data_IF_463795362742
#
_entry.id   IF_463795362742
#
_cell.length_a   1.000
_cell.length_b   1.000
_cell.length_c   1.000
_cell.angle_alpha   90.00
_cell.angle_beta   90.00
_cell.angle_gamma   90.00
#
_symmetry.space_group_name_H-M   'P 1'
#
loop_
_entity.id
_entity.type
_entity.pdbx_description
1 polymer ?
#
# COMPACT_ATOMS: atom_id res chain seq x y z
N UNK A 1 -15.84 8.80 -0.26
CA UNK A 1 -14.90 8.37 -0.24
C UNK A 1 -14.42 7.38 -1.61
N UNK A 2 -14.25 8.10 -2.74
CA UNK A 2 -14.92 7.78 -4.11
C UNK A 2 -13.80 6.43 -4.91
N UNK A 3 -12.73 7.24 -4.57
CA UNK A 3 -11.23 7.09 -4.96
C UNK A 3 -10.40 5.65 -4.67
N UNK A 4 -11.09 4.84 -3.35
CA UNK A 4 -10.50 3.74 -3.31
C UNK A 4 -10.85 2.45 -3.76
N UNK A 5 -12.05 2.43 -4.53
CA UNK A 5 -12.60 2.21 -5.52
C UNK A 5 -11.73 2.08 -6.61
N UNK A 6 -11.25 3.05 -7.30
CA UNK A 6 -11.08 3.44 -8.70
C UNK A 6 -9.57 2.76 -8.49
N UNK A 7 -8.57 2.49 -7.57
CA UNK A 7 -7.49 2.36 -7.69
C UNK A 7 -7.25 0.83 -8.55
N UNK A 8 -7.80 0.09 -8.86
CA UNK A 8 -8.10 -0.98 -9.59
C UNK A 8 -7.85 -0.66 -11.11
N UNK A 9 -8.29 0.23 -11.40
CA UNK A 9 -8.43 0.68 -12.83
C UNK A 9 -6.89 0.61 -13.24
N UNK A 10 -6.25 1.39 -12.53
CA UNK A 10 -4.93 2.35 -12.98
C UNK A 10 -3.80 1.72 -12.78
N UNK A 11 -3.28 0.99 -11.39
CA UNK A 11 -2.40 0.54 -10.71
C UNK A 11 -3.14 -0.79 -10.69
N UNK A 12 -1.41 -1.90 -11.40
CA UNK A 12 -1.38 -3.20 -11.44
C UNK A 12 -0.75 -3.74 -9.67
N UNK A 13 -0.03 -3.06 -9.05
CA UNK A 13 0.87 -3.68 -7.67
C UNK A 13 1.29 -2.64 -7.39
N UNK A 14 0.77 -2.98 -5.71
CA UNK A 14 1.09 -1.55 -4.82
C UNK A 14 1.62 -1.89 -3.82
N UNK A 15 2.95 -1.65 -3.53
CA UNK A 15 4.12 -2.58 -2.60
C UNK A 15 4.47 -1.44 -1.47
N UNK A 16 3.76 -1.88 0.03
CA UNK A 16 3.82 -0.29 0.98
C UNK A 16 5.55 -1.58 1.62
N UNK A 17 6.61 -0.51 1.34
CA UNK A 17 7.38 -1.00 2.38
C UNK A 17 8.07 -0.15 3.32
N UNK A 18 7.79 -0.73 5.10
CA UNK A 18 7.74 -0.22 6.27
C UNK A 18 8.84 -0.52 7.27
N UNK A 19 9.08 -0.28 8.06
CA UNK A 19 9.98 -1.08 9.16
C UNK A 19 8.92 -1.32 10.30
N UNK A 20 9.23 -1.70 10.69
CA UNK A 20 8.42 -3.07 12.19
C UNK A 20 8.53 -2.44 13.40
N UNK A 21 9.52 -1.57 13.87
CA UNK A 21 10.47 -0.86 15.50
C UNK A 21 10.18 0.31 15.13
N UNK A 22 10.96 0.88 13.35
CA UNK A 22 10.99 2.35 13.98
C UNK A 22 10.00 3.79 14.11
N UNK A 23 10.13 4.78 14.35
CA UNK A 23 9.21 5.44 15.21
C UNK A 23 8.95 6.48 13.55
N UNK A 24 9.93 6.33 12.72
CA UNK A 24 9.34 7.08 11.22
C UNK A 24 8.28 6.58 10.75
N UNK A 25 8.68 5.28 11.21
CA UNK A 25 6.92 4.47 10.33
C UNK A 25 6.16 3.74 10.88
N UNK A 26 6.07 4.47 12.15
CA UNK A 26 4.71 4.61 12.67
C UNK A 26 3.33 4.94 12.33
N UNK A 27 3.59 5.60 11.73
CA UNK A 27 2.14 6.36 10.52
C UNK A 27 1.83 5.64 9.54
N UNK A 28 2.50 5.40 8.90
CA UNK A 28 2.80 4.40 7.75
C UNK A 28 2.08 2.55 8.19
N UNK A 29 2.39 1.89 9.55
CA UNK A 29 1.67 1.50 10.24
C UNK A 29 -0.22 1.22 10.34
N UNK A 30 0.04 2.49 10.93
CA UNK A 30 -0.97 2.60 11.52
C UNK A 30 -2.12 2.77 10.24
N UNK A 31 -1.63 3.42 9.05
CA UNK A 31 -2.65 3.66 7.83
C UNK A 31 -3.18 2.41 7.55
N UNK A 32 -2.11 0.90 7.31
CA UNK A 32 -2.19 0.20 6.82
C UNK A 32 -3.04 -0.81 7.57
N UNK A 33 -3.35 -0.85 8.99
CA UNK A 33 -4.16 -1.76 9.98
C UNK A 33 -5.86 -0.90 9.66
N UNK A 34 -5.28 0.22 9.49
CA UNK A 34 -7.21 0.54 8.90
C UNK A 34 -7.15 0.59 7.75
N UNK A 35 -6.56 0.41 6.74
CA UNK A 35 -6.68 0.98 6.05
C UNK A 35 -7.33 -0.40 4.73
N UNK A 36 -6.06 -1.50 4.94
CA UNK A 36 -5.76 -2.54 4.12
C UNK A 36 -7.31 -3.35 4.19
N UNK A 37 -7.86 -3.51 5.13
CA UNK A 37 -9.02 -3.87 5.11
C UNK A 37 -10.16 -3.62 3.72
N UNK A 38 -10.34 -2.17 4.09
CA UNK A 38 -11.24 -1.75 3.02
C UNK A 38 -10.53 -1.66 1.63
N UNK A 39 -9.42 -1.11 1.45
CA UNK A 39 -8.54 -1.13 0.24
C UNK A 39 -8.81 -2.81 -0.52
N UNK A 40 -8.47 -4.09 0.02
CA UNK A 40 -9.01 -5.09 -0.20
C UNK A 40 -10.05 -5.39 -0.45
N UNK A 41 -11.10 -4.78 0.57
CA UNK A 41 -12.65 -5.21 -0.23
C UNK A 41 -12.92 -4.68 -0.96
N UNK A 42 -12.37 -3.53 -1.68
CA UNK A 42 -12.86 -2.80 -2.83
C UNK A 42 -12.31 -2.97 -4.08
N UNK A 43 -11.19 -3.74 -3.74
CA UNK A 43 -10.12 -4.19 -5.00
C UNK A 43 -9.45 -5.24 -4.68
N UNK A 44 -10.62 -6.65 -4.99
CA UNK A 44 -9.60 -8.20 -5.06
C UNK A 44 -8.83 -8.58 -6.21
N UNK A 45 -9.14 -7.71 -6.93
CA UNK A 45 -7.77 -8.41 -8.23
C UNK A 45 -6.75 -7.09 -8.20
N UNK A 46 -6.54 -6.49 -7.24
CA UNK A 46 -5.27 -5.50 -7.12
C UNK A 46 -4.37 -6.24 -5.95
N UNK A 47 -3.37 -6.87 -6.36
CA UNK A 47 -2.15 -7.10 -5.15
C UNK A 47 -1.77 -5.87 -4.46
N UNK A 48 -2.08 -5.85 -3.27
CA UNK A 48 -1.54 -5.53 -2.35
C UNK A 48 -0.04 -5.88 -1.50
N UNK A 49 1.33 -5.58 -1.55
CA UNK A 49 1.83 -6.50 -1.27
C UNK A 49 2.71 -5.57 0.12
N UNK A 50 2.27 -5.56 1.40
CA UNK A 50 2.89 -5.60 2.52
C UNK A 50 4.37 -5.95 2.64
N UNK A 51 5.65 -5.10 2.70
CA UNK A 51 7.23 -5.23 3.11
C UNK A 51 7.68 -5.10 3.97
N UNK A 52 7.83 -5.52 4.68
CA UNK A 52 8.81 -5.29 6.51
C UNK A 52 9.73 -5.21 6.33
N UNK A 53 10.33 -4.83 6.10
CA UNK A 53 11.76 -4.46 6.48
C UNK A 53 12.71 -3.65 7.87
N UNK A 54 13.33 -4.03 8.56
CA UNK A 54 14.52 -3.23 9.63
C UNK A 54 15.02 -1.86 8.77
N UNK A 55 15.37 -0.83 9.74
CA UNK A 55 16.55 0.07 9.08
C UNK A 55 15.44 0.73 7.91
N UNK A 56 14.70 0.64 7.36
CA UNK A 56 14.24 1.19 5.87
C UNK A 56 13.20 2.37 6.12
N UNK A 57 13.44 3.60 5.61
CA UNK A 57 12.37 4.57 5.25
C UNK A 57 11.00 4.09 4.75
N UNK A 58 9.83 4.88 5.40
CA UNK A 58 8.51 4.29 4.50
C UNK A 58 8.38 4.79 3.08
N UNK A 59 8.70 3.66 2.53
CA UNK A 59 8.06 3.96 0.50
C UNK A 59 7.09 3.37 0.28
N UNK A 60 6.03 4.15 -0.64
CA UNK A 60 4.94 3.11 -1.11
C UNK A 60 5.31 2.91 -3.02
N UNK A 61 5.74 1.78 -3.41
CA UNK A 61 5.37 1.53 -4.64
C UNK A 61 4.34 1.07 -5.18
N UNK A 62 3.86 2.05 -6.81
CA UNK A 62 3.24 1.59 -7.19
C UNK A 62 3.06 1.30 -8.76
N UNK A 63 3.12 0.13 -9.25
CA UNK A 63 3.00 -0.05 -10.26
C UNK A 63 1.79 0.22 -11.25
N UNK A 64 1.78 1.51 -12.48
CA UNK A 64 0.13 1.22 -13.26
C UNK A 64 0.38 0.33 -14.59
N UNK A 65 -0.48 0.29 -15.37
CA UNK A 65 -0.12 -0.57 -16.17
C UNK A 65 0.68 0.10 -17.61
N UNK A 66 0.42 1.37 -17.74
CA UNK A 66 0.93 2.28 -18.89
C UNK A 66 2.65 2.27 -18.39
N UNK A 67 3.53 1.20 -18.89
CA UNK A 67 4.94 1.16 -18.72
C UNK A 67 5.63 2.38 -19.65
N UNK A 68 5.34 3.61 -19.95
CA UNK A 68 5.61 4.19 -20.34
C UNK A 68 5.84 6.04 -19.10
#
# INVERSE_FOLDING_TARGET
MAWRGQLSKNIKELRLLMCQSSPASSSARAFVEKNYKELKTLNPKLPILIRECSGVEPQLWARYDLGC
#
